data_IF_613806107171
#
_entry.id   IF_613806107171
#
_cell.length_a   1.000
_cell.length_b   1.000
_cell.length_c   1.000
_cell.angle_alpha   90.00
_cell.angle_beta   90.00
_cell.angle_gamma   90.00
#
_symmetry.space_group_name_H-M   'P 1'
#
loop_
_entity.id
_entity.type
_entity.pdbx_description
1 polymer ?
#
# COMPACT_ATOMS: atom_id res chain seq x y z
N UNK A 1 -4.41 -21.12 21.03
CA UNK A 1 -2.81 -21.36 20.09
C UNK A 1 -3.12 -22.81 19.65
N UNK A 2 -3.38 -22.86 18.60
CA UNK A 2 -3.17 -24.06 17.32
C UNK A 2 -3.00 -23.56 16.54
N UNK A 3 -1.75 -24.05 15.85
CA UNK A 3 -1.32 -23.62 14.57
C UNK A 3 -1.26 -25.21 14.09
N UNK A 4 -1.73 -24.94 12.51
CA UNK A 4 -1.64 -25.83 11.30
C UNK A 4 -1.45 -25.63 10.16
N UNK A 5 -0.37 -25.55 9.58
CA UNK A 5 0.19 -25.06 8.49
C UNK A 5 0.02 -26.48 7.16
N UNK A 6 -1.05 -26.35 6.02
CA UNK A 6 -0.64 -26.95 4.96
C UNK A 6 -1.62 -26.59 4.15
N UNK A 7 -1.32 -25.71 2.69
CA UNK A 7 -2.30 -25.73 1.51
C UNK A 7 -0.64 -26.04 0.58
N UNK A 8 0.00 -27.07 0.29
CA UNK A 8 1.08 -26.90 -0.73
C UNK A 8 0.22 -26.85 -2.25
N UNK A 9 0.55 -25.86 -3.08
CA UNK A 9 -0.16 -26.36 -4.60
C UNK A 9 0.83 -25.79 -5.44
N UNK A 10 1.80 -27.50 -5.85
CA UNK A 10 2.74 -27.08 -6.90
C UNK A 10 1.69 -27.29 -8.16
N UNK A 11 2.33 -26.42 -9.33
CA UNK A 11 1.71 -27.19 -10.49
C UNK A 11 2.86 -26.71 -11.22
N UNK A 12 3.62 -27.70 -11.62
CA UNK A 12 4.07 -28.39 -13.12
C UNK A 12 4.32 -27.94 -14.07
N UNK A 13 5.59 -27.95 -14.23
CA UNK A 13 6.84 -27.67 -15.61
C UNK A 13 6.18 -28.14 -16.54
N UNK A 14 5.41 -28.02 -17.42
CA UNK A 14 4.96 -28.39 -18.68
C UNK A 14 6.90 -28.52 -19.48
N UNK A 15 7.37 -30.02 -19.16
CA UNK A 15 8.66 -30.33 -20.28
C UNK A 15 7.99 -30.84 -22.16
N UNK A 16 8.91 -30.40 -22.96
CA UNK A 16 8.48 -31.09 -24.60
C UNK A 16 7.57 -30.99 -25.23
N UNK A 17 8.39 -30.37 -26.39
CA UNK A 17 8.18 -31.18 -27.32
C UNK A 17 9.34 -30.48 -28.41
N UNK A 18 10.55 -31.49 -28.62
CA UNK A 18 11.19 -31.20 -29.99
C UNK A 18 10.88 -32.04 -30.85
N UNK A 19 10.97 -31.45 -32.31
CA UNK A 19 10.54 -31.67 -33.32
C UNK A 19 11.93 -32.17 -34.29
N UNK A 20 12.43 -32.73 -33.96
CA UNK A 20 13.39 -33.74 -35.27
C UNK A 20 13.12 -34.72 -35.98
N UNK A 21 12.72 -34.41 -37.12
CA UNK A 21 12.55 -35.81 -38.05
C UNK A 21 13.73 -35.78 -39.14
N UNK A 22 13.84 -37.41 -39.01
CA UNK A 22 15.22 -37.98 -39.70
C UNK A 22 15.14 -37.81 -41.63
N UNK A 23 16.43 -37.84 -42.08
CA UNK A 23 16.58 -38.47 -43.64
C UNK A 23 16.53 -39.88 -43.18
N UNK A 24 15.53 -40.13 -44.48
CA UNK A 24 15.58 -41.34 -44.57
C UNK A 24 16.15 -41.37 -46.49
N UNK A 25 17.19 -41.67 -46.91
CA UNK A 25 17.18 -42.17 -48.37
C UNK A 25 16.46 -43.40 -48.61
N UNK A 26 16.01 -43.55 -49.68
CA UNK A 26 15.56 -45.07 -50.56
C UNK A 26 15.69 -44.54 -52.43
N UNK A 27 16.89 -45.24 -52.25
CA UNK A 27 17.78 -45.85 -53.85
C UNK A 27 16.17 -45.90 -54.46
N UNK A 28 16.07 -45.41 -55.77
CA UNK A 28 15.09 -46.36 -56.92
C UNK A 28 15.98 -46.15 -58.31
N UNK A 29 16.76 -47.18 -58.74
CA UNK A 29 17.49 -47.27 -59.61
C UNK A 29 16.87 -46.74 -61.11
N UNK A 30 17.56 -46.23 -62.01
CA UNK A 30 17.44 -46.95 -63.38
C UNK A 30 16.56 -46.91 -64.53
N UNK A 31 16.37 -45.64 -64.87
CA UNK A 31 16.26 -45.81 -66.51
C UNK A 31 16.67 -44.08 -67.05
N UNK A 32 17.75 -44.22 -67.69
CA UNK A 32 18.09 -42.88 -68.87
C UNK A 32 17.46 -43.25 -69.73
N UNK A 33 16.17 -41.89 -70.14
CA UNK A 33 15.55 -41.68 -71.59
C UNK A 33 16.46 -40.07 -71.66
N UNK A 34 17.50 -40.23 -72.08
CA UNK A 34 18.09 -38.63 -72.70
C UNK A 34 16.52 -38.45 -73.95
N UNK A 35 16.29 -37.36 -73.62
CA UNK A 35 15.09 -36.84 -74.40
C UNK A 35 16.15 -35.69 -74.76
N UNK A 36 15.54 -35.07 -76.17
CA UNK A 36 16.73 -33.99 -76.87
C UNK A 36 16.86 -32.80 -76.14
N UNK A 37 18.22 -31.99 -76.03
CA UNK A 37 17.99 -30.35 -75.45
C UNK A 37 17.75 -29.78 -76.98
N UNK A 38 16.12 -29.39 -76.57
CA UNK A 38 16.06 -28.32 -77.47
C UNK A 38 16.06 -26.95 -76.32
N UNK A 39 17.27 -26.45 -77.39
CA UNK A 39 17.79 -25.46 -76.92
C UNK A 39 16.72 -24.27 -77.56
N UNK A 40 15.74 -24.13 -76.58
CA UNK A 40 14.23 -22.92 -76.65
C UNK A 40 15.28 -21.65 -76.22
N UNK A 41 15.81 -21.42 -76.83
CA UNK A 41 16.42 -19.79 -76.62
C UNK A 41 15.10 -18.62 -76.67
N UNK A 42 14.44 -18.48 -74.86
CA UNK A 42 14.09 -17.55 -75.17
C UNK A 42 12.40 -17.55 -74.49
N UNK A 43 12.67 -18.19 -73.32
CA UNK A 43 11.59 -18.10 -72.04
C UNK A 43 12.00 -18.60 -70.59
N UNK A 44 13.25 -18.46 -70.60
CA UNK A 44 13.78 -19.41 -69.19
C UNK A 44 13.96 -17.97 -68.35
N UNK A 45 14.81 -17.03 -68.69
CA UNK A 45 15.37 -15.53 -67.97
C UNK A 45 13.42 -15.14 -67.26
N UNK A 46 12.92 -14.81 -67.67
CA UNK A 46 11.61 -14.27 -67.42
C UNK A 46 10.81 -15.30 -66.11
N UNK A 47 10.71 -16.47 -66.32
CA UNK A 47 10.09 -17.27 -65.63
C UNK A 47 11.06 -17.51 -63.89
N UNK A 48 11.72 -17.05 -63.86
CA UNK A 48 13.08 -16.79 -63.13
C UNK A 48 12.76 -15.81 -61.86
N UNK A 49 12.65 -14.56 -63.15
CA UNK A 49 12.53 -13.27 -62.41
C UNK A 49 11.22 -13.41 -61.97
N UNK A 50 10.09 -14.12 -62.27
CA UNK A 50 8.47 -13.69 -61.61
C UNK A 50 8.82 -15.17 -60.25
N UNK A 51 9.61 -15.78 -60.37
CA UNK A 51 10.11 -16.78 -59.13
C UNK A 51 11.03 -16.18 -58.17
N UNK A 52 11.81 -14.96 -58.23
CA UNK A 52 12.59 -14.32 -57.68
C UNK A 52 11.33 -13.13 -56.76
N UNK A 53 10.50 -12.22 -58.02
CA UNK A 53 9.70 -11.13 -57.36
C UNK A 53 8.69 -11.92 -56.27
N UNK A 54 8.21 -13.21 -56.46
CA UNK A 54 7.41 -13.98 -55.72
C UNK A 54 7.46 -14.02 -54.14
N UNK A 55 8.87 -14.84 -54.75
CA UNK A 55 9.66 -15.22 -52.96
C UNK A 55 9.95 -14.03 -52.51
N UNK A 56 10.58 -12.88 -53.11
CA UNK A 56 10.41 -11.24 -52.33
C UNK A 56 9.60 -10.89 -51.77
N UNK A 57 8.06 -10.93 -52.48
CA UNK A 57 6.92 -10.24 -52.27
C UNK A 57 6.23 -11.47 -50.96
N UNK A 58 6.53 -12.75 -50.88
CA UNK A 58 6.42 -13.90 -50.36
C UNK A 58 7.23 -13.42 -48.38
N UNK A 59 8.29 -13.22 -48.92
CA UNK A 59 9.20 -12.79 -47.54
C UNK A 59 8.78 -11.56 -47.27
N UNK A 60 8.94 -9.97 -47.94
CA UNK A 60 8.11 -9.15 -47.79
C UNK A 60 6.84 -8.85 -46.39
N UNK A 61 6.12 -9.72 -47.08
CA UNK A 61 4.96 -10.33 -46.62
C UNK A 61 4.83 -11.02 -45.36
N UNK A 62 5.94 -11.90 -44.72
CA UNK A 62 6.36 -12.46 -44.10
C UNK A 62 6.99 -11.66 -42.55
N UNK A 63 7.50 -10.45 -43.34
CA UNK A 63 8.11 -9.78 -42.61
C UNK A 63 7.37 -8.59 -41.90
N UNK A 64 6.22 -7.85 -42.71
CA UNK A 64 5.29 -7.15 -42.53
C UNK A 64 4.66 -7.87 -41.38
N UNK A 65 4.02 -9.05 -41.36
CA UNK A 65 3.13 -9.61 -40.59
C UNK A 65 3.58 -9.76 -38.93
N UNK A 66 4.98 -10.70 -39.19
CA UNK A 66 5.91 -10.56 -37.81
C UNK A 66 6.22 -8.92 -37.27
N UNK A 67 6.30 -8.08 -37.77
CA UNK A 67 6.19 -6.45 -37.46
C UNK A 67 4.91 -6.06 -36.96
N UNK A 68 4.03 -6.68 -37.53
CA UNK A 68 2.16 -5.89 -36.66
C UNK A 68 2.28 -6.60 -35.60
N UNK A 69 2.55 -8.32 -35.24
CA UNK A 69 2.56 -9.08 -34.47
C UNK A 69 3.42 -8.47 -33.33
N UNK A 70 4.93 -8.07 -33.87
CA UNK A 70 5.66 -7.66 -32.49
C UNK A 70 5.07 -5.70 -32.05
N UNK A 71 4.42 -5.37 -32.91
CA UNK A 71 3.74 -3.97 -32.28
C UNK A 71 3.08 -4.18 -32.08
N UNK A 72 1.68 -4.83 -32.21
CA UNK A 72 0.61 -5.69 -31.40
C UNK A 72 0.69 -5.65 -30.09
N UNK A 73 2.12 -6.45 -29.88
CA UNK A 73 2.53 -7.14 -28.51
C UNK A 73 3.25 -6.11 -27.48
N UNK A 74 3.92 -4.86 -28.55
CA UNK A 74 4.26 -4.09 -27.67
C UNK A 74 3.48 -3.18 -27.34
N UNK A 75 2.14 -2.69 -27.72
CA UNK A 75 1.26 -2.08 -27.86
C UNK A 75 0.13 -2.44 -26.69
N UNK A 76 0.19 -3.69 -26.51
CA UNK A 76 -0.38 -4.36 -25.36
C UNK A 76 0.26 -4.56 -24.43
N UNK A 77 1.38 -4.76 -24.23
CA UNK A 77 2.53 -4.50 -22.90
C UNK A 77 2.63 -3.07 -22.27
N UNK A 78 2.81 -2.12 -22.85
CA UNK A 78 2.47 -0.69 -23.04
C UNK A 78 0.49 -0.43 -22.36
N UNK A 79 0.16 -0.47 -22.84
CA UNK A 79 -1.07 -0.32 -22.09
C UNK A 79 -1.65 -1.12 -20.69
N UNK A 80 -1.03 -2.12 -20.58
CA UNK A 80 -0.84 -3.54 -19.33
C UNK A 80 0.19 -2.32 -18.41
N UNK A 81 1.46 -2.25 -18.40
CA UNK A 81 2.01 -1.31 -18.25
C UNK A 81 1.04 0.13 -17.30
N UNK A 82 0.56 0.83 -18.22
CA UNK A 82 -0.11 2.06 -18.16
C UNK A 82 -0.77 1.70 -16.81
N UNK A 83 -2.25 0.27 -17.33
CA UNK A 83 -3.06 0.28 -16.13
C UNK A 83 -2.43 -0.37 -14.95
N UNK A 84 -0.76 -0.93 -15.06
CA UNK A 84 -0.86 -1.09 -13.51
C UNK A 84 -0.24 0.04 -13.05
N UNK A 85 0.21 0.88 -13.12
CA UNK A 85 0.71 2.03 -13.17
C UNK A 85 -0.77 2.95 -12.30
N UNK A 86 -1.73 3.19 -13.07
CA UNK A 86 -2.34 3.81 -12.47
C UNK A 86 -3.34 2.71 -11.23
N UNK A 87 -3.68 1.07 -11.19
CA UNK A 87 -3.62 1.00 -9.86
C UNK A 87 -2.69 1.19 -8.89
N UNK A 88 -1.44 1.01 -9.24
CA UNK A 88 -0.76 1.55 -8.09
C UNK A 88 -0.64 2.83 -7.93
N UNK A 89 -0.63 4.25 -8.52
CA UNK A 89 -1.19 5.06 -8.15
C UNK A 89 -2.35 5.23 -7.67
N UNK A 90 -3.60 4.56 -7.92
CA UNK A 90 -4.72 4.45 -6.83
C UNK A 90 -4.84 4.03 -5.29
N UNK A 91 -3.74 3.03 -5.11
CA UNK A 91 -3.13 1.79 -4.32
C UNK A 91 -2.36 3.07 -3.46
N UNK A 92 -2.03 3.83 -3.99
CA UNK A 92 -0.77 4.68 -3.03
C UNK A 92 -1.50 5.93 -2.48
N UNK A 93 -2.52 6.20 -3.23
CA UNK A 93 -3.70 7.27 -2.75
C UNK A 93 -4.23 7.13 -1.77
N UNK A 94 -4.91 5.45 -1.99
CA UNK A 94 -5.48 5.40 -1.03
C UNK A 94 -4.69 5.18 0.46
N UNK A 95 -3.72 4.44 0.54
CA UNK A 95 -2.81 4.43 1.38
C UNK A 95 -2.09 5.68 2.11
N UNK A 96 -1.88 7.08 1.36
CA UNK A 96 -1.47 8.51 2.04
C UNK A 96 -2.98 8.72 2.36
N UNK A 97 -4.13 8.70 2.03
CA UNK A 97 -5.79 9.12 2.74
C UNK A 97 -5.65 8.18 4.10
N UNK A 98 -5.63 6.62 3.94
CA UNK A 98 -5.65 6.20 5.19
C UNK A 98 -4.83 6.69 5.99
N UNK A 99 -3.30 6.30 5.82
CA UNK A 99 -1.98 6.96 6.96
C UNK A 99 -2.61 8.58 7.47
N UNK A 100 -3.05 9.46 6.79
CA UNK A 100 -3.15 10.78 6.99
C UNK A 100 -4.51 11.01 8.38
N UNK A 101 -6.00 9.87 7.86
CA UNK A 101 -6.96 9.49 8.72
C UNK A 101 -6.04 9.07 10.06
N UNK A 102 -5.40 8.26 9.88
CA UNK A 102 -4.76 7.32 10.99
C UNK A 102 -3.54 8.34 11.90
N UNK A 103 -3.30 9.21 11.19
CA UNK A 103 -2.47 10.03 12.14
C UNK A 103 -3.53 11.20 12.59
N UNK A 104 -4.06 11.41 12.53
CA UNK A 104 -5.79 12.77 12.27
C UNK A 104 -6.24 11.93 13.67
N UNK A 105 -6.27 10.48 14.19
CA UNK A 105 -6.98 9.41 14.95
C UNK A 105 -6.06 9.77 16.03
N UNK A 106 -4.92 9.48 15.98
CA UNK A 106 -3.87 9.33 16.60
C UNK A 106 -3.33 10.78 17.49
N UNK A 107 -3.74 12.25 16.88
CA UNK A 107 -3.39 13.85 17.25
C UNK A 107 -4.61 13.51 17.89
N UNK A 108 -6.00 13.39 17.89
CA UNK A 108 -6.86 13.05 18.33
C UNK A 108 -7.35 12.79 19.61
N UNK A 109 -6.88 11.48 19.61
CA UNK A 109 -6.46 10.50 20.84
C UNK A 109 -5.61 11.24 21.70
N UNK A 110 -4.36 11.44 21.73
CA UNK A 110 -3.79 12.16 22.54
C UNK A 110 -4.00 13.12 23.07
N UNK A 111 -4.84 13.94 22.57
CA UNK A 111 -5.36 15.61 22.88
C UNK A 111 -6.87 14.67 23.58
N UNK A 112 -7.32 13.74 23.54
CA UNK A 112 -8.83 13.09 24.49
C UNK A 112 -7.45 12.84 26.09
N UNK A 113 -6.56 12.27 25.79
CA UNK A 113 -5.59 11.46 27.13
C UNK A 113 -4.99 12.56 27.71
N UNK A 114 -4.93 13.72 26.82
CA UNK A 114 -4.25 15.03 27.60
C UNK A 114 -5.59 15.91 28.57
N UNK A 115 -6.67 15.49 27.59
CA UNK A 115 -8.04 16.21 28.86
C UNK A 115 -8.38 15.31 30.07
N UNK A 116 -8.58 13.96 29.69
CA UNK A 116 -8.75 13.11 30.58
C UNK A 116 -7.72 13.37 31.74
N UNK A 117 -6.20 12.99 32.11
CA UNK A 117 -5.36 13.68 32.74
C UNK A 117 -5.08 14.43 33.68
N UNK A 118 -5.55 15.92 32.91
CA UNK A 118 -6.20 16.91 33.67
C UNK A 118 -7.33 17.19 34.40
N UNK A 119 -8.29 16.35 33.68
CA UNK A 119 -9.34 16.16 34.66
C UNK A 119 -9.55 15.18 36.00
N UNK A 120 -8.51 14.60 35.87
CA UNK A 120 -8.46 13.41 37.22
C UNK A 120 -7.74 14.10 37.72
N UNK A 121 -6.50 14.77 37.77
CA UNK A 121 -5.83 15.91 38.53
C UNK A 121 -6.30 16.89 38.86
N UNK A 122 -7.63 17.61 38.36
CA UNK A 122 -8.24 18.33 38.96
C UNK A 122 -9.04 17.56 40.51
N UNK A 123 -9.48 16.44 39.81
CA UNK A 123 -10.96 15.50 40.58
C UNK A 123 -9.71 15.59 41.74
N UNK A 124 -8.61 14.50 41.71
CA UNK A 124 -7.97 14.15 42.80
C UNK A 124 -7.56 15.35 43.89
N UNK A 125 -7.39 16.44 43.21
CA UNK A 125 -7.02 18.31 43.94
C UNK A 125 -8.22 18.30 45.30
N UNK A 126 -9.58 18.38 44.18
CA UNK A 126 -10.94 18.74 44.68
C UNK A 126 -11.01 17.66 46.29
N UNK A 127 -10.83 15.96 45.84
CA UNK A 127 -11.08 15.12 46.68
C UNK A 127 -10.28 15.54 48.24
N UNK A 128 -9.06 15.64 48.22
CA UNK A 128 -8.11 15.82 48.98
C UNK A 128 -8.32 17.30 49.99
N UNK A 129 -8.87 18.41 48.88
CA UNK A 129 -9.25 19.32 49.27
C UNK A 129 -10.41 19.42 50.64
N UNK A 130 -11.73 18.61 49.64
CA UNK A 130 -12.77 18.06 50.51
C UNK A 130 -12.40 16.82 52.05
N UNK A 131 -11.35 16.13 51.72
CA UNK A 131 -10.90 15.82 53.22
C UNK A 131 -10.78 15.60 54.05
N UNK A 132 -9.50 16.98 53.64
CA UNK A 132 -9.06 18.11 54.63
C UNK A 132 -9.50 19.09 55.21
N UNK A 133 -11.26 19.20 54.62
CA UNK A 133 -12.18 20.22 55.23
C UNK A 133 -12.81 19.16 56.13
N UNK A 134 -13.50 18.39 55.84
CA UNK A 134 -14.12 17.80 56.77
C UNK A 134 -13.42 17.06 57.90
N UNK A 135 -12.43 16.88 57.56
CA UNK A 135 -11.03 16.90 58.98
C UNK A 135 -10.70 18.03 60.01
N UNK A 136 -10.71 19.13 59.38
CA UNK A 136 -10.38 20.32 59.91
C UNK A 136 -11.78 20.72 60.66
N UNK A 137 -13.05 20.46 60.09
CA UNK A 137 -14.11 21.09 60.65
C UNK A 137 -14.76 20.05 61.68
N UNK A 138 -14.21 18.60 61.78
CA UNK A 138 -14.41 18.09 62.80
C UNK A 138 -13.54 18.20 63.98
N UNK A 139 -11.84 18.71 63.47
CA UNK A 139 -11.43 18.94 64.50
C UNK A 139 -11.94 20.39 65.22
N UNK A 140 -12.39 21.21 65.08
CA UNK A 140 -12.79 22.69 65.25
C UNK A 140 -14.34 22.54 66.09
N UNK A 141 -15.26 21.75 65.32
CA UNK A 141 -16.70 21.41 66.12
C UNK A 141 -15.56 20.73 67.53
N UNK A 142 -14.80 19.79 67.78
CA UNK A 142 -14.33 19.16 68.69
C UNK A 142 -13.62 20.34 69.89
N UNK A 143 -13.18 21.46 69.39
CA UNK A 143 -12.18 22.56 70.20
C UNK A 143 -10.53 22.28 70.52
N UNK A 144 -10.26 21.25 69.48
CA UNK A 144 -8.71 20.91 69.28
C UNK A 144 -7.68 21.36 68.44
N UNK A 145 -8.34 22.76 68.24
CA UNK A 145 -7.56 23.44 66.97
C UNK A 145 -7.09 24.60 67.59
N UNK A 146 -5.92 24.98 67.82
CA UNK A 146 -5.35 26.34 68.40
C UNK A 146 -5.75 27.40 67.46
N UNK A 147 -5.33 28.90 67.83
CA UNK A 147 -6.01 29.83 66.53
C UNK A 147 -4.69 29.91 65.40
N UNK A 148 -3.71 29.03 65.56
CA UNK A 148 -2.29 29.15 64.78
C UNK A 148 -2.44 27.60 64.05
N UNK A 149 -2.84 26.92 64.45
CA UNK A 149 -3.46 25.38 63.61
C UNK A 149 -4.56 26.12 62.36
N UNK A 150 -5.64 27.27 62.97
CA UNK A 150 -6.52 27.76 62.39
C UNK A 150 -6.18 28.24 60.89
N UNK A 151 -5.07 29.55 61.45
CA UNK A 151 -4.66 30.51 60.60
C UNK A 151 -3.62 29.40 59.74
N UNK A 152 -2.97 28.39 59.68
CA UNK A 152 -2.33 27.75 58.98
C UNK A 152 -3.18 26.66 58.03
N UNK A 153 -4.47 26.37 58.42
CA UNK A 153 -5.40 25.57 57.88
C UNK A 153 -6.02 26.63 56.58
N UNK A 154 -6.55 27.36 56.84
CA UNK A 154 -7.03 29.03 55.89
C UNK A 154 -5.70 29.15 54.73
N UNK A 155 -4.39 29.12 55.18
CA UNK A 155 -3.07 29.53 54.46
C UNK A 155 -2.89 28.12 53.39
N UNK A 156 -3.67 27.11 53.83
CA UNK A 156 -3.28 26.17 53.06
C UNK A 156 -4.12 25.83 52.19
N UNK A 157 -5.70 26.17 52.39
CA UNK A 157 -6.65 25.54 51.79
C UNK A 157 -6.51 27.08 50.16
N UNK A 158 -6.21 28.31 50.66
CA UNK A 158 -6.04 29.22 49.79
C UNK A 158 -4.82 28.58 48.79
N UNK A 159 -3.94 27.92 49.26
CA UNK A 159 -2.89 27.55 48.20
C UNK A 159 -3.73 26.59 47.34
N UNK A 160 -4.18 25.70 48.18
CA UNK A 160 -4.98 24.68 47.25
C UNK A 160 -5.72 25.34 46.33
N UNK A 161 -6.96 26.10 46.84
CA UNK A 161 -7.94 26.76 45.76
C UNK A 161 -6.94 26.93 44.61
N UNK A 162 -5.98 27.80 44.70
CA UNK A 162 -5.37 28.61 43.45
C UNK A 162 -4.45 27.64 42.68
N UNK A 163 -4.01 25.93 43.46
CA UNK A 163 -3.39 24.67 42.24
C UNK A 163 -4.89 24.49 41.65
N UNK A 164 -6.38 23.91 42.35
CA UNK A 164 -7.17 23.58 41.52
C UNK A 164 -7.21 24.70 40.14
N UNK A 165 -7.32 25.78 40.36
CA UNK A 165 -7.60 27.28 39.55
C UNK A 165 -6.66 26.74 38.49
N UNK A 166 -5.36 26.58 38.89
CA UNK A 166 -4.29 26.49 37.81
C UNK A 166 -4.76 24.63 36.53
N UNK A 167 -4.97 24.31 37.77
CA UNK A 167 -4.95 22.96 36.73
C UNK A 167 -6.72 22.71 35.66
N UNK A 168 -7.42 23.87 36.34
CA UNK A 168 -8.53 24.17 35.72
C UNK A 168 -8.52 25.03 34.38
N UNK A 169 -7.24 25.91 34.38
CA UNK A 169 -6.38 26.44 33.70
C UNK A 169 -6.22 25.48 32.30
N UNK A 170 -5.43 24.54 33.14
CA UNK A 170 -4.96 23.31 32.10
C UNK A 170 -5.48 22.55 31.69
N UNK A 171 -6.96 22.19 31.86
CA UNK A 171 -8.09 21.58 31.79
C UNK A 171 -8.60 22.32 30.35
N UNK A 172 -8.84 23.98 30.40
CA UNK A 172 -8.79 24.70 29.27
C UNK A 172 -8.24 24.98 28.39
N UNK A 173 -6.69 24.72 28.58
CA UNK A 173 -5.59 24.57 27.29
C UNK A 173 -5.93 23.49 26.55
N UNK A 174 -6.02 22.04 27.35
CA UNK A 174 -5.76 20.43 26.63
C UNK A 174 -7.42 21.20 25.78
N UNK A 175 -8.37 21.00 26.24
CA UNK A 175 -9.71 20.91 25.47
C UNK A 175 -9.71 21.92 24.64
N UNK A 176 -8.67 23.24 24.21
CA UNK A 176 -8.50 24.02 23.05
C UNK A 176 -7.77 23.33 21.90
N UNK A 177 -6.57 22.37 22.34
CA UNK A 177 -6.12 21.52 22.11
C UNK A 177 -6.60 19.98 21.03
N UNK A 178 -7.83 19.81 22.15
CA UNK A 178 -8.53 18.83 21.33
C UNK A 178 -9.57 19.49 20.03
N UNK A 179 -10.35 20.12 20.52
CA UNK A 179 -10.73 21.06 19.79
C UNK A 179 -10.48 21.86 18.20
N UNK A 180 -9.02 22.00 18.36
CA UNK A 180 -7.94 22.03 17.31
C UNK A 180 -7.64 20.84 16.51
N UNK A 181 -7.86 19.86 16.96
CA UNK A 181 -7.22 17.94 16.43
C UNK A 181 -8.27 17.69 15.95
N UNK A 182 -9.84 18.15 16.41
CA UNK A 182 -11.45 17.48 15.76
C UNK A 182 -11.38 18.43 14.18
N UNK A 183 -11.11 19.84 14.49
CA UNK A 183 -11.40 21.06 13.66
C UNK A 183 -10.05 20.88 12.29
#
# INVERSE_FOLDING_TARGET
MKPTKAILWGLLLFSTVTFAQDLTSIKATDSLKVDSVYVGFGSSNQKNNQKEIDREMAYEKQQRKAEKAKEKAENEAKDRERDMKKQERKLEKQEKELKKMANKQEVIADAEQEVSKAKEKVQEAQEDLVKKTEKYEKNLKKGKLSPNDIADFEKDKSKRLEKIEDLKKKIEKAEKKLSKAKN
#
